data_IF_666358506759
#
_entry.id   IF_666358506759
#
_cell.length_a   1.000
_cell.length_b   1.000
_cell.length_c   1.000
_cell.angle_alpha   90.00
_cell.angle_beta   90.00
_cell.angle_gamma   90.00
#
_symmetry.space_group_name_H-M   'P 1'
#
loop_
_entity.id
_entity.type
_entity.pdbx_description
1 polymer ?
#
# COMPACT_ATOMS: atom_id res chain seq x y z
N UNK A 1 -0.49 13.96 -0.15
CA UNK A 1 0.14 12.85 -0.38
C UNK A 1 -0.48 11.95 0.34
N UNK A 2 -1.38 11.24 -0.32
CA UNK A 2 -2.10 9.74 0.15
C UNK A 2 -1.49 8.89 0.56
N UNK A 3 -1.57 7.95 1.31
CA UNK A 3 -1.22 6.70 1.73
C UNK A 3 -1.94 5.57 1.70
N UNK A 4 -1.88 4.61 1.36
CA UNK A 4 -2.86 3.79 0.57
C UNK A 4 -2.55 2.41 1.25
N UNK A 5 -2.92 1.94 1.56
CA UNK A 5 -2.31 0.38 2.22
C UNK A 5 -3.49 -0.82 1.25
N UNK A 6 -2.68 -1.36 0.40
CA UNK A 6 -3.34 -2.93 -0.39
C UNK A 6 -2.69 -4.49 0.85
N UNK A 7 -4.21 -5.04 0.67
CA UNK A 7 -4.63 -6.58 1.26
C UNK A 7 -4.35 -7.26 0.44
N UNK A 8 -3.59 -7.79 0.53
CA UNK A 8 -3.66 -9.24 -0.94
C UNK A 8 -2.56 -10.12 -0.49
N UNK A 9 -2.66 -11.64 -0.33
CA UNK A 9 -1.96 -12.64 -0.47
C UNK A 9 -1.00 -12.83 -1.78
N UNK A 10 -1.30 -12.20 -2.66
CA UNK A 10 -0.40 -12.47 -4.10
C UNK A 10 0.86 -11.34 -4.36
N UNK A 11 1.98 -11.41 -4.08
CA UNK A 11 3.16 -10.54 -4.14
C UNK A 11 3.39 -9.98 -5.46
N UNK A 12 2.90 -10.07 -6.70
CA UNK A 12 2.69 -9.68 -8.19
C UNK A 12 1.73 -8.86 -7.88
N UNK A 13 1.06 -8.91 -7.31
CA UNK A 13 0.32 -7.22 -7.24
C UNK A 13 0.73 -6.27 -6.91
N UNK A 14 1.70 -6.12 -5.64
CA UNK A 14 2.94 -5.02 -5.65
C UNK A 14 3.87 -4.64 -6.48
N UNK A 15 4.22 -5.69 -7.09
CA UNK A 15 4.80 -5.00 -8.42
C UNK A 15 3.99 -4.26 -9.49
N UNK A 16 2.77 -5.19 -9.78
CA UNK A 16 2.08 -4.21 -10.96
C UNK A 16 2.00 -2.91 -10.32
N UNK A 17 1.51 -2.77 -9.17
CA UNK A 17 0.90 -1.55 -8.66
C UNK A 17 2.27 -0.35 -8.65
N UNK A 18 3.49 -1.02 -8.32
CA UNK A 18 4.54 -0.22 -8.20
C UNK A 18 4.96 0.13 -9.70
N UNK A 19 5.14 -0.34 -10.88
CA UNK A 19 4.85 -0.28 -11.94
C UNK A 19 3.92 0.97 -12.63
N UNK A 20 3.01 0.44 -12.33
CA UNK A 20 1.41 1.39 -12.93
C UNK A 20 1.39 2.53 -12.25
N UNK A 21 1.82 3.30 -11.38
CA UNK A 21 1.92 4.25 -10.22
C UNK A 21 3.91 4.52 -10.14
N UNK A 22 4.45 4.16 -10.83
CA UNK A 22 5.74 4.60 -10.69
C UNK A 22 5.83 6.32 -10.67
N UNK A 23 5.45 7.50 -11.57
CA UNK A 23 5.27 8.42 -11.76
C UNK A 23 4.48 9.08 -10.40
N UNK A 24 3.61 8.45 -10.22
CA UNK A 24 2.93 9.25 -8.54
C UNK A 24 3.42 8.94 -7.53
N UNK A 25 4.02 7.73 -7.42
CA UNK A 25 5.05 7.42 -6.66
C UNK A 25 6.22 7.99 -6.07
N UNK A 26 6.99 7.93 -7.31
CA UNK A 26 8.49 9.21 -7.35
C UNK A 26 8.04 10.68 -6.99
N UNK A 27 7.05 11.17 -7.56
CA UNK A 27 6.33 12.64 -7.36
C UNK A 27 5.88 12.71 -5.71
N UNK A 28 5.52 11.76 -4.89
CA UNK A 28 5.18 11.73 -3.48
C UNK A 28 3.68 12.03 -3.73
N UNK A 29 3.09 11.89 -4.62
CA UNK A 29 1.34 11.87 -4.90
C UNK A 29 0.84 10.59 -4.01
N UNK A 30 1.30 9.72 -4.12
CA UNK A 30 0.91 8.21 -3.41
C UNK A 30 1.73 7.43 -2.74
N UNK A 31 1.82 7.18 -1.25
CA UNK A 31 2.61 6.25 -0.79
C UNK A 31 1.86 4.91 -0.60
N UNK A 32 2.30 3.43 -1.08
CA UNK A 32 2.02 2.31 -1.10
C UNK A 32 2.61 1.48 0.45
N UNK A 33 1.20 0.59 0.90
CA UNK A 33 1.86 0.29 1.67
C UNK A 33 1.25 -1.24 1.57
N UNK A 34 2.13 -2.47 2.05
CA UNK A 34 1.33 -3.42 1.48
C UNK A 34 1.38 -4.89 3.25
N UNK A 35 0.35 -5.41 2.66
CA UNK A 35 -0.36 -6.30 3.71
C UNK A 35 -0.53 -7.39 2.87
N UNK A 36 -0.32 -8.76 3.51
CA UNK A 36 -0.13 -10.31 2.79
C UNK A 36 -1.82 -10.67 3.40
N UNK A 37 -2.64 -9.96 4.22
CA UNK A 37 -3.81 -10.60 5.12
C UNK A 37 -3.94 -9.65 6.19
N UNK A 38 -5.07 -10.05 6.95
CA UNK A 38 -5.76 -9.38 7.72
C UNK A 38 -5.31 -8.77 8.81
N UNK A 39 -4.57 -9.52 9.53
CA UNK A 39 -3.34 -9.29 10.63
C UNK A 39 -2.18 -8.58 10.40
N UNK A 40 -1.67 -8.62 9.60
CA UNK A 40 -0.06 -8.29 8.98
C UNK A 40 -0.79 -6.37 8.69
N UNK A 41 -1.76 -6.27 7.71
CA UNK A 41 -3.12 -5.12 7.52
C UNK A 41 -3.25 -4.28 8.85
N UNK A 42 -3.73 -5.27 9.91
CA UNK A 42 -3.97 -4.20 11.54
C UNK A 42 -2.65 -3.73 11.52
N UNK A 43 -1.53 -4.53 12.19
CA UNK A 43 -0.27 -4.46 12.09
C UNK A 43 0.20 -3.13 11.35
N UNK A 44 0.19 -2.83 10.08
CA UNK A 44 -0.08 -1.84 9.49
C UNK A 44 -0.72 -0.93 10.05
N UNK A 45 -2.15 -1.02 10.03
CA UNK A 45 -2.66 0.44 10.52
C UNK A 45 -2.21 0.90 11.95
N UNK A 46 -1.73 0.03 12.81
CA UNK A 46 -1.32 0.19 14.15
C UNK A 46 -0.53 1.13 14.03
N UNK A 47 0.79 0.96 13.23
CA UNK A 47 1.57 2.39 12.91
C UNK A 47 1.69 3.10 12.00
N UNK A 48 0.32 3.39 11.33
CA UNK A 48 0.33 4.23 10.10
C UNK A 48 -1.42 4.73 10.10
N UNK A 49 -1.50 5.14 10.97
CA UNK A 49 -3.44 5.45 11.09
C UNK A 49 -3.94 6.04 10.13
N UNK A 50 -3.27 6.92 9.50
CA UNK A 50 -3.93 7.84 8.19
C UNK A 50 -3.84 6.79 7.28
N UNK A 51 -3.57 5.47 7.16
CA UNK A 51 -3.91 4.83 5.81
C UNK A 51 -5.11 4.85 5.04
N UNK A 52 -5.50 5.12 3.82
CA UNK A 52 -6.83 4.41 3.43
C UNK A 52 -6.15 2.68 3.33
N UNK A 53 -7.55 1.94 3.45
CA UNK A 53 -7.48 0.50 2.79
C UNK A 53 -8.23 0.43 1.84
N UNK A 54 -7.45 0.01 0.66
CA UNK A 54 -7.99 -0.53 -0.80
C UNK A 54 -8.49 -2.12 -0.19
#
# INVERSE_FOLDING_TARGET
>A
MAKILVVDDETDLEVLIKQKFRKQIREQEYEFFFAINGLDALIKVSEQPDLDIV
#
